data_IF_005844124756
#
_entry.id   IF_005844124756
#
_cell.length_a   1.000
_cell.length_b   1.000
_cell.length_c   1.000
_cell.angle_alpha   90.00
_cell.angle_beta   90.00
_cell.angle_gamma   90.00
#
_symmetry.space_group_name_H-M   'P 1'
#
loop_
_entity.id
_entity.type
_entity.pdbx_description
1 polymer ?
#
# COMPACT_ATOMS: atom_id res chain seq x y z
N UNK A 1 3.90 -32.83 -7.52
CA UNK A 1 3.53 -32.51 -5.99
C UNK A 1 4.20 -31.47 -4.96
N UNK A 2 5.47 -31.84 -5.11
CA UNK A 2 5.98 -30.90 -4.13
C UNK A 2 6.17 -29.40 -4.11
N UNK A 3 6.26 -29.09 -5.55
CA UNK A 3 6.45 -27.74 -6.44
C UNK A 3 5.39 -27.05 -6.22
N UNK A 4 4.07 -27.96 -6.39
CA UNK A 4 2.34 -27.20 -6.29
C UNK A 4 1.88 -27.04 -4.96
N UNK A 5 2.27 -27.65 -4.24
CA UNK A 5 2.20 -27.50 -2.36
C UNK A 5 3.24 -26.61 -2.08
N UNK A 6 4.88 -26.16 -2.75
CA UNK A 6 5.33 -24.62 -2.39
C UNK A 6 4.65 -23.43 -2.73
N UNK A 7 4.09 -23.42 -4.55
CA UNK A 7 3.37 -22.71 -4.82
C UNK A 7 1.89 -21.95 -4.26
N UNK A 8 0.99 -22.99 -3.96
CA UNK A 8 0.01 -22.68 -2.77
C UNK A 8 0.19 -22.09 -1.55
N UNK A 9 1.75 -22.83 -0.88
CA UNK A 9 1.95 -22.09 0.70
C UNK A 9 2.10 -20.59 0.01
N UNK A 10 3.37 -20.21 -0.99
CA UNK A 10 3.29 -18.99 -1.60
C UNK A 10 2.45 -18.12 -1.29
N UNK A 11 1.29 -18.88 -2.56
CA UNK A 11 -0.03 -18.24 -2.70
C UNK A 11 -0.57 -17.83 -1.35
N UNK A 12 -0.96 -18.35 -0.33
CA UNK A 12 -1.32 -18.25 1.14
C UNK A 12 -0.67 -16.89 1.48
N UNK A 13 0.62 -17.23 1.96
CA UNK A 13 1.25 -16.20 2.11
C UNK A 13 1.70 -14.71 2.07
N UNK A 14 1.50 -14.50 0.59
CA UNK A 14 0.92 -13.43 -0.29
C UNK A 14 -0.26 -13.00 -0.30
N UNK A 15 -1.54 -13.66 0.40
CA UNK A 15 -2.68 -13.38 0.31
C UNK A 15 -3.21 -12.78 1.63
N UNK A 16 -2.68 -13.52 2.60
CA UNK A 16 -2.24 -13.00 3.99
C UNK A 16 -1.41 -11.68 4.62
N UNK A 17 -0.15 -11.61 3.49
CA UNK A 17 0.48 -10.36 3.75
C UNK A 17 -0.57 -8.94 3.26
N UNK A 18 -0.91 -9.38 2.02
CA UNK A 18 -2.08 -8.19 1.55
C UNK A 18 -3.34 -7.80 2.31
N UNK A 19 -3.72 -8.92 2.78
CA UNK A 19 -4.89 -8.19 3.87
C UNK A 19 -4.31 -7.80 5.11
N UNK A 20 -2.74 -8.13 6.37
CA UNK A 20 -2.87 -7.71 6.75
C UNK A 20 -2.26 -6.33 6.71
N UNK A 21 -1.32 -5.91 5.45
CA UNK A 21 -1.08 -4.73 4.88
C UNK A 21 -2.27 -3.76 4.91
N UNK A 22 -3.52 -4.31 3.74
CA UNK A 22 -4.47 -3.31 3.67
C UNK A 22 -5.14 -3.18 5.81
N UNK A 23 -5.16 -3.74 6.60
CA UNK A 23 -5.31 -3.28 7.64
C UNK A 23 -4.37 -2.41 8.73
N UNK A 24 -3.36 -2.43 8.37
CA UNK A 24 -2.32 -1.82 9.06
C UNK A 24 -2.04 -0.59 8.11
N UNK A 25 -2.75 -0.45 6.87
CA UNK A 25 -2.03 0.70 6.20
C UNK A 25 -3.32 1.73 5.79
N UNK A 26 -4.31 0.97 5.67
CA UNK A 26 -5.74 1.58 5.53
C UNK A 26 -5.99 3.04 5.89
N UNK A 27 -5.39 2.96 7.15
CA UNK A 27 -5.43 4.43 8.06
C UNK A 27 -4.56 5.65 7.35
N UNK A 28 -3.38 5.28 6.95
CA UNK A 28 -2.07 6.18 6.28
C UNK A 28 -1.88 6.26 5.28
N UNK A 29 -2.52 5.64 4.09
CA UNK A 29 -2.43 5.78 3.23
C UNK A 29 -3.89 6.09 2.39
N UNK A 30 -3.24 6.71 0.74
CA UNK A 30 -4.33 7.65 0.17
C UNK A 30 -5.95 7.47 -0.19
N UNK A 31 -6.36 8.17 -0.11
CA UNK A 31 -7.95 8.31 -0.45
C UNK A 31 -8.41 6.59 -0.73
N UNK A 32 -9.22 6.04 0.35
CA UNK A 32 -9.90 5.02 0.35
C UNK A 32 -10.75 4.91 -1.15
N UNK A 33 -11.14 5.85 -2.01
CA UNK A 33 -11.34 5.58 -3.42
C UNK A 33 -10.76 5.23 -4.34
N UNK A 34 -9.10 5.04 -4.19
CA UNK A 34 -8.04 4.95 -4.83
C UNK A 34 -8.47 3.16 -5.47
N UNK A 35 -8.69 2.79 -6.64
CA UNK A 35 -8.99 1.33 -6.63
C UNK A 35 -8.00 0.34 -6.04
N UNK A 36 -6.91 0.83 -6.19
CA UNK A 36 -5.18 -0.39 -5.77
C UNK A 36 -4.82 -0.17 -5.21
N UNK A 37 -4.29 -0.52 -3.73
CA UNK A 37 -3.43 -0.33 -2.92
C UNK A 37 -2.18 0.38 -3.11
N UNK A 38 -2.00 0.10 -4.53
CA UNK A 38 -0.24 0.77 -5.05
C UNK A 38 -0.83 2.26 -5.57
N UNK A 39 -2.33 2.64 -5.86
CA UNK A 39 -2.53 3.68 -6.07
C UNK A 39 -2.70 4.83 -5.02
N UNK A 40 -3.56 3.99 -3.73
CA UNK A 40 -3.42 4.65 -2.46
C UNK A 40 -2.32 5.05 -2.16
N UNK A 41 -0.94 4.03 -1.65
CA UNK A 41 0.40 4.67 -1.72
C UNK A 41 0.53 5.70 -2.53
N UNK A 42 0.46 6.05 -3.97
CA UNK A 42 1.07 6.91 -4.99
C UNK A 42 0.32 7.69 -4.36
N UNK A 43 -1.35 8.12 -3.57
CA UNK A 43 -1.56 9.27 -3.39
C UNK A 43 -1.26 9.99 -2.21
N UNK A 44 -0.80 8.91 -1.21
CA UNK A 44 0.00 9.30 0.05
C UNK A 44 1.53 10.46 -0.11
N UNK A 45 2.09 9.56 -1.29
CA UNK A 45 3.15 10.21 -1.50
C UNK A 45 3.25 11.32 -2.00
N UNK A 46 2.36 11.60 -2.94
CA UNK A 46 1.64 12.74 -3.91
C UNK A 46 1.57 14.14 -2.57
N UNK A 47 0.16 13.69 -1.52
CA UNK A 47 0.03 14.59 -0.74
C UNK A 47 0.99 15.05 0.30
N UNK A 48 2.22 13.94 0.88
CA UNK A 48 3.27 14.22 1.61
C UNK A 48 4.33 15.39 0.29
N UNK A 49 4.32 15.19 -0.35
CA UNK A 49 5.40 16.16 -1.38
C UNK A 49 4.46 17.39 -1.49
N UNK A 50 3.48 17.41 -2.03
CA UNK A 50 2.65 18.93 -2.14
C UNK A 50 2.74 19.13 -0.45
N UNK A 51 2.51 18.89 0.40
CA UNK A 51 2.85 19.41 1.75
C UNK A 51 4.08 20.10 2.05
N UNK A 52 5.51 19.46 1.58
CA UNK A 52 6.64 19.59 2.07
C UNK A 52 6.72 20.52 0.84
N UNK A 53 6.57 20.74 -0.36
CA UNK A 53 6.41 21.81 -0.84
C UNK A 53 6.28 22.95 -0.63
N UNK A 54 4.60 22.95 -0.22
CA UNK A 54 3.98 24.16 0.29
C UNK A 54 4.86 24.49 1.52
N UNK A 55 5.66 23.74 2.46
CA UNK A 55 6.36 23.92 3.71
C UNK A 55 7.33 24.89 3.18
N UNK A 56 8.21 24.66 2.51
CA UNK A 56 9.00 24.77 1.47
C UNK A 56 9.33 26.24 0.97
N UNK A 57 7.79 26.97 0.56
CA UNK A 57 8.14 28.13 -0.15
C UNK A 57 7.79 28.73 1.29
N UNK A 58 7.16 28.64 2.26
CA UNK A 58 6.77 29.04 3.56
C UNK A 58 8.35 29.62 4.85
N UNK A 59 9.43 29.22 4.10
CA UNK A 59 10.58 29.41 4.48
C UNK A 59 11.70 30.15 4.05
#
# INVERSE_FOLDING_TARGET
VAQQEAGLQLAGARSTWRRAARRIYAGTLGPAEAPTFRGRLRASIDAGRETWEARKDDE
#
